data_IF_046001937059
#
_entry.id   IF_046001937059
#
_cell.length_a   1.000
_cell.length_b   1.000
_cell.length_c   1.000
_cell.angle_alpha   90.00
_cell.angle_beta   90.00
_cell.angle_gamma   90.00
#
_symmetry.space_group_name_H-M   'P 1'
#
loop_
_entity.id
_entity.type
_entity.pdbx_description
1 polymer ?
#
# COMPACT_ATOMS: atom_id res chain seq x y z
N UNK A 1 18.09 -41.87 50.02
CA UNK A 1 17.68 -40.85 49.38
C UNK A 1 17.93 -39.16 49.47
N UNK A 2 18.60 -39.08 48.48
CA UNK A 2 19.07 -37.71 48.09
C UNK A 2 18.19 -36.36 48.89
N UNK A 3 18.79 -35.46 49.20
CA UNK A 3 18.09 -34.33 49.44
C UNK A 3 17.66 -33.14 48.57
N UNK A 4 18.29 -33.42 47.17
CA UNK A 4 18.09 -32.55 46.33
C UNK A 4 16.57 -32.96 45.57
N UNK A 5 15.83 -34.03 45.33
CA UNK A 5 14.58 -34.83 44.70
C UNK A 5 13.82 -33.91 45.84
N UNK A 6 13.75 -33.41 46.97
CA UNK A 6 12.49 -33.60 47.78
C UNK A 6 12.41 -31.79 47.53
N UNK A 7 13.61 -30.88 46.97
CA UNK A 7 13.71 -29.32 46.92
C UNK A 7 13.13 -28.93 45.64
N UNK A 8 13.78 -30.30 44.13
CA UNK A 8 12.51 -29.83 43.05
C UNK A 8 10.51 -30.27 43.39
N UNK A 9 10.94 -31.15 44.16
CA UNK A 9 9.02 -31.43 44.07
C UNK A 9 8.15 -30.48 44.79
N UNK A 10 8.94 -29.59 46.05
CA UNK A 10 8.53 -28.43 46.32
C UNK A 10 8.14 -27.18 45.31
N UNK A 11 8.91 -26.78 44.28
CA UNK A 11 8.85 -26.22 43.19
C UNK A 11 7.62 -26.23 42.30
N UNK A 12 7.05 -27.43 42.28
CA UNK A 12 5.82 -28.10 41.39
C UNK A 12 4.77 -28.00 42.22
N UNK A 13 4.84 -27.98 43.61
CA UNK A 13 3.65 -27.75 44.32
C UNK A 13 2.93 -26.46 44.43
N UNK A 14 3.67 -25.45 43.52
CA UNK A 14 3.59 -24.09 44.06
C UNK A 14 2.77 -23.34 42.98
N UNK A 15 2.13 -24.38 42.16
CA UNK A 15 1.61 -23.39 40.55
C UNK A 15 -0.03 -23.51 41.11
N UNK A 16 -0.86 -22.57 41.86
CA UNK A 16 -2.27 -22.06 42.45
C UNK A 16 -2.07 -22.12 40.83
N UNK A 17 -2.99 -23.07 40.03
CA UNK A 17 -3.54 -22.83 39.10
C UNK A 17 -4.88 -21.69 38.87
N UNK A 18 -4.42 -21.06 37.51
CA UNK A 18 -5.97 -19.89 37.43
C UNK A 18 -6.75 -20.90 37.59
N UNK A 19 -7.72 -19.79 38.41
CA UNK A 19 -9.12 -20.37 38.80
C UNK A 19 -10.20 -20.25 37.38
N UNK A 20 -11.02 -20.86 37.16
CA UNK A 20 -11.93 -21.21 36.01
C UNK A 20 -12.30 -19.75 35.96
N UNK A 21 -13.09 -18.85 36.76
CA UNK A 21 -14.04 -17.56 36.94
C UNK A 21 -12.96 -16.27 36.68
N UNK A 22 -11.50 -16.43 36.75
CA UNK A 22 -10.31 -15.76 36.34
C UNK A 22 -10.20 -15.57 34.73
N UNK A 23 -9.99 -17.08 34.40
CA UNK A 23 -10.45 -17.51 32.90
C UNK A 23 -11.41 -16.68 32.04
N UNK A 24 -12.80 -16.77 32.36
CA UNK A 24 -13.52 -16.71 32.11
C UNK A 24 -14.29 -14.65 32.37
N UNK A 25 -13.57 -14.06 32.65
CA UNK A 25 -13.83 -13.22 32.99
C UNK A 25 -13.01 -12.11 31.89
N UNK A 26 -11.59 -12.35 31.53
CA UNK A 26 -10.74 -12.33 30.76
C UNK A 26 -11.05 -12.49 29.49
N UNK A 27 -12.06 -13.59 28.92
CA UNK A 27 -12.44 -13.96 27.65
C UNK A 27 -13.74 -13.22 27.36
N UNK A 28 -14.57 -12.82 28.28
CA UNK A 28 -15.86 -11.57 28.21
C UNK A 28 -14.88 -10.34 27.88
N UNK A 29 -14.18 -9.93 28.41
CA UNK A 29 -13.75 -8.17 28.23
C UNK A 29 -13.14 -8.45 27.25
N UNK A 30 -12.24 -8.92 26.78
CA UNK A 30 -11.60 -9.95 25.59
C UNK A 30 -12.64 -9.77 24.63
N UNK A 31 -13.36 -10.52 24.35
CA UNK A 31 -14.42 -10.43 23.15
C UNK A 31 -15.51 -9.24 23.24
N UNK A 32 -15.47 -8.22 24.14
CA UNK A 32 -16.14 -6.84 23.89
C UNK A 32 -14.91 -6.03 22.98
N UNK A 33 -13.94 -5.89 23.79
CA UNK A 33 -12.72 -5.12 23.13
C UNK A 33 -12.58 -5.83 21.82
N UNK A 34 -12.35 -7.16 21.52
CA UNK A 34 -12.46 -7.68 20.16
C UNK A 34 -13.82 -6.89 19.17
N UNK A 35 -14.90 -6.95 19.90
CA UNK A 35 -15.91 -6.77 18.86
C UNK A 35 -15.81 -5.60 18.42
N UNK A 36 -15.40 -4.55 19.05
CA UNK A 36 -14.84 -2.65 18.65
C UNK A 36 -13.93 -2.90 17.93
N UNK A 37 -12.76 -3.50 17.80
CA UNK A 37 -11.37 -3.38 17.30
C UNK A 37 -11.82 -3.68 16.37
N UNK A 38 -12.24 -5.22 15.63
CA UNK A 38 -11.84 -5.43 14.55
C UNK A 38 -12.59 -4.73 13.21
N UNK A 39 -13.97 -4.00 13.75
CA UNK A 39 -14.55 -2.61 12.46
C UNK A 39 -14.14 -1.69 12.38
N UNK A 40 -13.35 -1.34 13.14
CA UNK A 40 -12.17 0.34 13.28
C UNK A 40 -11.10 -0.32 12.46
N UNK A 41 -10.25 -1.25 12.72
CA UNK A 41 -9.25 -2.16 12.34
C UNK A 41 -9.11 -1.85 10.72
N UNK A 42 -10.45 -2.61 10.44
CA UNK A 42 -10.91 -2.88 8.63
C UNK A 42 -10.72 -1.74 7.59
N UNK A 43 -12.09 -0.58 8.56
CA UNK A 43 -11.95 0.68 8.16
C UNK A 43 -10.30 1.49 7.79
N UNK A 44 -9.55 1.09 8.49
CA UNK A 44 -8.04 2.36 8.75
C UNK A 44 -7.26 0.89 7.80
N UNK A 45 -7.39 -0.26 7.79
CA UNK A 45 -6.38 -0.83 6.33
C UNK A 45 -6.94 0.18 5.31
N UNK A 46 -8.17 0.05 4.79
CA UNK A 46 -8.95 0.46 3.92
C UNK A 46 -8.49 1.81 2.98
N UNK A 47 -8.61 2.84 4.54
CA UNK A 47 -7.81 3.91 4.05
C UNK A 47 -6.47 4.08 3.73
N UNK A 48 -5.74 2.84 4.40
CA UNK A 48 -4.26 3.15 4.25
C UNK A 48 -4.26 2.54 2.85
N UNK A 49 -4.58 1.78 2.45
CA UNK A 49 -4.71 1.61 0.86
C UNK A 49 -4.86 2.14 -0.28
N UNK A 50 -5.88 3.32 0.16
CA UNK A 50 -6.38 4.50 -0.32
C UNK A 50 -5.11 5.74 -0.83
N UNK A 51 -4.88 5.76 0.51
CA UNK A 51 -3.40 6.61 0.74
C UNK A 51 -2.25 6.32 -0.17
N UNK A 52 -1.78 4.83 0.18
CA UNK A 52 -0.55 4.19 -0.67
C UNK A 52 -1.13 5.11 -2.02
N UNK A 53 -2.25 4.56 -2.55
CA UNK A 53 -2.40 4.75 -4.19
C UNK A 53 -1.98 6.82 -4.52
N UNK A 54 -2.79 7.44 -3.48
CA UNK A 54 -2.40 8.48 -3.71
C UNK A 54 -1.00 9.02 -3.59
N UNK A 55 -0.04 8.04 -2.57
CA UNK A 55 1.11 8.50 -3.39
C UNK A 55 1.78 8.16 -4.42
N UNK A 56 1.43 6.65 -4.30
CA UNK A 56 1.98 6.73 -5.61
C UNK A 56 1.80 7.61 -7.29
N UNK A 57 0.81 8.69 -7.07
CA UNK A 57 0.23 9.58 -8.05
C UNK A 57 1.59 10.62 -7.82
N UNK A 58 1.20 11.02 -6.45
CA UNK A 58 2.30 12.38 -5.93
C UNK A 58 3.49 12.04 -6.38
N UNK A 59 4.45 10.76 -6.37
CA UNK A 59 5.40 10.42 -6.89
C UNK A 59 5.78 9.96 -7.89
N UNK A 60 4.86 9.66 -8.85
CA UNK A 60 4.33 9.97 -10.52
C UNK A 60 4.29 11.42 -10.88
N UNK A 61 3.51 12.50 -10.88
CA UNK A 61 3.29 13.56 -10.70
C UNK A 61 4.40 14.02 -10.30
N UNK A 62 5.26 14.14 -9.54
CA UNK A 62 6.99 14.78 -9.36
C UNK A 62 8.06 14.15 -10.53
N UNK A 63 7.94 13.13 -10.79
CA UNK A 63 8.54 12.61 -11.65
C UNK A 63 8.68 12.92 -13.37
N UNK A 64 6.93 13.39 -13.38
CA UNK A 64 6.97 13.91 -14.32
C UNK A 64 7.15 15.49 -14.18
N UNK A 65 6.91 16.29 -13.71
CA UNK A 65 7.97 17.32 -13.38
C UNK A 65 8.90 17.76 -13.53
N UNK A 66 9.51 17.03 -13.01
CA UNK A 66 10.87 16.54 -12.93
C UNK A 66 11.58 16.30 -14.80
N UNK A 67 10.73 15.68 -15.35
CA UNK A 67 10.66 15.43 -16.72
C UNK A 67 10.67 16.43 -17.66
N UNK A 68 9.69 17.00 -17.80
CA UNK A 68 9.41 18.46 -18.58
C UNK A 68 10.34 19.42 -18.02
N UNK A 69 10.99 19.80 -16.28
CA UNK A 69 11.95 21.21 -16.46
C UNK A 69 13.01 20.40 -16.79
N UNK A 70 13.70 19.08 -17.46
CA UNK A 70 15.33 18.85 -18.00
C UNK A 70 14.73 18.49 -19.30
N UNK A 71 14.31 18.23 -19.99
CA UNK A 71 14.02 18.37 -21.53
C UNK A 71 12.98 19.60 -21.74
N UNK A 72 13.46 20.11 -22.36
CA UNK A 72 12.85 21.20 -23.29
C UNK A 72 11.60 20.59 -24.72
N UNK A 73 11.68 19.57 -24.47
CA UNK A 73 11.38 18.30 -25.62
C UNK A 73 9.79 18.21 -25.39
N UNK A 74 8.85 18.88 -25.89
CA UNK A 74 7.24 18.45 -25.88
C UNK A 74 6.72 17.22 -26.40
N UNK A 75 7.32 16.44 -26.85
CA UNK A 75 7.54 14.97 -27.16
C UNK A 75 8.00 14.07 -26.33
N UNK A 76 7.27 13.80 -25.45
CA UNK A 76 7.82 12.68 -23.83
C UNK A 76 7.79 11.51 -24.32
N UNK A 77 8.65 10.89 -24.58
CA UNK A 77 8.31 9.51 -24.38
C UNK A 77 8.13 9.11 -23.21
N UNK A 78 7.29 8.47 -22.83
CA UNK A 78 6.94 7.52 -21.71
C UNK A 78 7.95 6.30 -22.13
N UNK A 79 9.29 6.27 -21.52
CA UNK A 79 9.45 4.85 -21.08
C UNK A 79 9.21 4.08 -20.35
N UNK A 80 7.88 3.50 -20.51
CA UNK A 80 7.36 2.52 -18.68
C UNK A 80 8.13 1.10 -19.68
N UNK A 81 8.18 0.67 -19.00
CA UNK A 81 8.97 -0.63 -18.97
C UNK A 81 7.88 -1.48 -20.11
N UNK A 82 8.68 -2.08 -20.73
CA UNK A 82 7.31 -2.93 -21.95
C UNK A 82 6.63 -3.28 -21.84
N UNK A 83 5.52 -3.20 -20.72
CA UNK A 83 4.19 -3.51 -20.61
C UNK A 83 3.44 -2.08 -20.07
N UNK A 84 3.88 -1.57 -20.42
CA UNK A 84 3.53 0.28 -20.18
C UNK A 84 2.58 0.38 -18.48
N UNK A 85 3.12 -0.73 -17.95
CA UNK A 85 2.44 -0.26 -16.87
C UNK A 85 3.61 -0.38 -15.37
N UNK A 86 3.38 0.16 -14.37
CA UNK A 86 4.07 0.72 -12.77
C UNK A 86 3.47 -0.11 -12.28
N UNK A 87 4.23 -1.56 -11.99
CA UNK A 87 3.53 -2.59 -10.74
C UNK A 87 4.26 -3.46 -9.85
N UNK A 88 3.66 -3.00 -8.76
CA UNK A 88 4.53 -3.76 -7.25
C UNK A 88 3.74 -5.09 -7.28
N UNK A 89 4.27 -6.23 -7.21
CA UNK A 89 3.08 -7.10 -7.05
C UNK A 89 2.79 -7.44 -5.09
N UNK A 90 1.49 -7.92 -4.90
CA UNK A 90 1.80 -7.75 -3.46
C UNK A 90 1.88 -9.00 -2.90
N UNK A 91 3.07 -9.14 -1.62
CA UNK A 91 3.99 -10.21 -1.45
C UNK A 91 5.17 -9.96 -2.10
N UNK A 92 5.59 -9.32 -2.77
CA UNK A 92 7.02 -9.20 -3.49
C UNK A 92 7.68 -8.16 -2.63
N UNK A 93 8.51 -8.92 -2.05
CA UNK A 93 9.71 -7.95 -1.45
C UNK A 93 10.44 -6.79 -2.17
N UNK A 94 10.89 -7.56 -3.73
CA UNK A 94 11.69 -6.48 -4.34
C UNK A 94 10.55 -6.17 -5.63
N UNK A 95 11.15 -4.85 -5.56
CA UNK A 95 10.22 -3.74 -7.00
C UNK A 95 10.22 -4.37 -7.97
N UNK A 96 9.65 -5.46 -8.65
CA UNK A 96 10.26 -6.18 -10.19
C UNK A 96 9.90 -5.05 -11.41
N UNK A 97 9.18 -3.68 -11.07
CA UNK A 97 9.37 -2.72 -12.30
C UNK A 97 10.30 -1.86 -11.46
N UNK A 98 11.31 -1.14 -12.51
CA UNK A 98 12.10 -0.17 -12.27
C UNK A 98 11.10 1.20 -12.70
N UNK A 99 10.35 1.12 -12.13
CA UNK A 99 9.29 1.89 -12.44
C UNK A 99 9.95 3.53 -13.00
N UNK A 100 9.76 4.18 -14.01
CA UNK A 100 10.56 5.67 -14.39
C UNK A 100 9.80 6.41 -15.78
N UNK A 101 10.15 7.60 -15.33
CA UNK A 101 9.97 8.62 -16.31
C UNK A 101 11.35 9.49 -16.80
N UNK A 102 11.93 9.17 -17.92
CA UNK A 102 12.55 9.15 -18.48
C UNK A 102 13.76 8.92 -17.30
N UNK A 103 14.31 9.25 -16.81
CA UNK A 103 15.91 8.95 -15.99
C UNK A 103 15.37 9.02 -14.22
N UNK A 104 14.20 9.46 -13.96
CA UNK A 104 13.69 9.56 -12.66
C UNK A 104 12.66 8.81 -12.27
N UNK A 105 13.09 7.94 -11.09
CA UNK A 105 12.79 6.50 -10.69
C UNK A 105 11.15 7.04 -10.11
N UNK A 106 10.06 6.28 -10.15
CA UNK A 106 8.83 6.26 -9.24
C UNK A 106 8.80 5.67 -8.29
N UNK A 107 9.00 5.45 -7.17
CA UNK A 107 8.71 4.43 -5.92
C UNK A 107 7.28 4.49 -5.99
N UNK A 108 6.82 3.14 -6.38
CA UNK A 108 5.13 3.34 -5.58
C UNK A 108 5.04 1.84 -4.62
N UNK A 109 4.21 1.72 -3.83
CA UNK A 109 3.23 0.94 -2.77
C UNK A 109 3.52 -0.42 -3.28
N UNK A 110 3.55 -1.63 -2.63
CA UNK A 110 3.45 -3.12 -2.63
C UNK A 110 1.39 -3.11 -3.29
N UNK A 111 1.57 -4.00 -4.37
CA UNK A 111 0.01 -4.72 -4.90
C UNK A 111 -0.75 -2.91 -5.31
N UNK A 112 0.56 -1.94 -5.47
CA UNK A 112 -0.16 -1.39 -6.68
C UNK A 112 0.04 -1.03 -8.22
N UNK A 113 -0.53 -1.00 -9.09
CA UNK A 113 -0.51 -1.11 -10.64
C UNK A 113 -0.47 0.44 -10.66
N UNK A 114 -0.17 1.21 -11.49
CA UNK A 114 -0.15 2.44 -11.59
C UNK A 114 0.28 2.56 -12.99
N UNK A 115 -0.56 3.24 -14.26
CA UNK A 115 -1.22 3.74 -15.89
C UNK A 115 -1.32 5.01 -15.42
N UNK A 116 -0.15 5.73 -16.68
CA UNK A 116 -0.40 7.04 -16.89
C UNK A 116 -1.47 7.05 -18.22
N UNK A 117 -2.15 7.38 -18.30
CA UNK A 117 -3.15 7.88 -19.49
C UNK A 117 -2.91 8.87 -20.00
N UNK A 118 -2.64 8.94 -21.41
CA UNK A 118 -3.18 10.70 -21.69
C UNK A 118 -4.22 11.03 -21.99
N UNK A 119 -5.04 11.66 -22.01
CA UNK A 119 -6.41 12.46 -22.70
C UNK A 119 -6.33 12.77 -23.75
N UNK A 120 -6.83 11.94 -25.04
CA UNK A 120 -7.00 12.71 -26.37
C UNK A 120 -5.89 12.30 -27.33
N UNK A 121 -4.98 11.02 -26.79
CA UNK A 121 -4.10 10.17 -27.50
C UNK A 121 -3.74 8.93 -28.38
N UNK A 122 -3.96 8.64 -28.92
CA UNK A 122 -3.74 7.34 -29.06
C UNK A 122 -1.88 6.78 -28.99
N UNK A 123 -1.74 7.06 -27.83
CA UNK A 123 0.21 6.48 -27.95
C UNK A 123 0.60 6.84 -26.79
N UNK A 124 1.82 6.99 -26.48
CA UNK A 124 2.56 7.16 -25.33
C UNK A 124 3.27 8.91 -25.64
N UNK A 125 2.61 9.53 -26.43
CA UNK A 125 3.35 10.83 -26.65
C UNK A 125 2.22 11.77 -26.57
N UNK A 126 2.40 11.96 -25.23
CA UNK A 126 1.15 13.26 -24.72
C UNK A 126 1.91 15.01 -24.98
N UNK A 127 0.99 15.32 -25.90
CA UNK A 127 1.55 17.06 -26.84
C UNK A 127 1.51 17.81 -25.75
N UNK A 128 0.22 17.73 -24.70
CA UNK A 128 0.09 18.49 -24.17
C UNK A 128 -0.57 18.62 -23.12
N UNK A 129 0.20 18.50 -21.30
CA UNK A 129 0.23 18.01 -20.47
C UNK A 129 -0.73 18.64 -19.16
N UNK A 130 -0.80 19.93 -19.65
CA UNK A 130 -1.80 20.63 -18.72
C UNK A 130 -2.93 20.39 -18.27
N UNK A 131 -3.61 19.41 -19.07
CA UNK A 131 -5.00 19.16 -19.13
C UNK A 131 -5.81 17.84 -19.58
N UNK A 132 -4.35 16.91 -19.69
CA UNK A 132 -4.56 15.30 -20.63
C UNK A 132 -4.09 14.57 -20.01
N UNK A 133 -4.16 14.77 -18.54
CA UNK A 133 -2.95 13.19 -18.09
C UNK A 133 -4.39 12.88 -16.78
N UNK A 134 -4.48 11.45 -16.50
CA UNK A 134 -5.40 10.92 -15.42
C UNK A 134 -4.39 9.74 -15.32
N UNK A 135 -4.45 9.05 -14.44
CA UNK A 135 -3.35 8.07 -13.09
C UNK A 135 -5.01 6.96 -13.57
N UNK A 136 -4.78 5.82 -13.80
CA UNK A 136 -5.32 4.80 -13.56
C UNK A 136 -4.63 4.11 -12.20
N UNK A 137 -4.88 3.64 -11.12
CA UNK A 137 -4.49 3.04 -10.09
C UNK A 137 -5.14 2.13 -10.15
N UNK A 138 -4.60 0.98 -9.82
CA UNK A 138 -5.14 -0.76 -9.96
C UNK A 138 -4.36 -1.26 -8.36
N UNK A 139 -5.61 -1.16 -7.33
CA UNK A 139 -4.99 -1.55 -6.43
C UNK A 139 -5.33 -3.37 -5.24
N UNK A 140 -4.30 -4.55 -5.60
CA UNK A 140 -4.63 -5.78 -5.40
C UNK A 140 -5.19 -6.16 -3.76
N UNK A 141 -4.57 -5.00 -2.75
CA UNK A 141 -5.71 -5.17 -1.67
C UNK A 141 -6.93 -4.70 -1.38
N UNK A 142 -7.52 -3.72 -2.64
CA UNK A 142 -8.79 -3.53 -2.57
C UNK A 142 -9.46 -3.83 -3.74
N UNK A 143 -8.96 -4.06 -4.24
CA UNK A 143 -9.84 -5.15 -5.58
C UNK A 143 -10.39 -4.29 -6.53
N UNK A 144 -9.67 -2.88 -6.75
CA UNK A 144 -10.70 -1.93 -7.13
C UNK A 144 -9.29 -0.83 -8.13
N UNK A 145 -10.13 -0.48 -9.27
CA UNK A 145 -9.39 0.75 -9.91
C UNK A 145 -9.65 2.13 -9.37
N UNK A 146 -8.93 2.81 -9.87
CA UNK A 146 -9.20 4.42 -9.10
C UNK A 146 -8.50 5.37 -10.29
N UNK A 147 -9.57 6.27 -10.46
CA UNK A 147 -8.98 7.11 -11.69
C UNK A 147 -8.73 8.79 -10.46
N UNK A 148 -7.46 9.41 -10.98
CA UNK A 148 -6.63 10.63 -10.55
C UNK A 148 -6.52 11.38 -11.38
N UNK A 149 -6.71 12.64 -11.48
CA UNK A 149 -7.18 13.57 -12.24
C UNK A 149 -5.23 14.20 -11.87
N UNK A 150 -4.47 14.44 -13.01
CA UNK A 150 -3.51 15.22 -13.11
C UNK A 150 -3.40 16.18 -12.16
N UNK A 151 -4.09 17.17 -12.27
CA UNK A 151 -4.10 18.30 -11.84
C UNK A 151 -4.79 18.37 -9.96
N UNK A 152 -5.29 17.68 -9.79
CA UNK A 152 -5.80 17.88 -8.48
C UNK A 152 -5.13 15.97 -7.97
N UNK A 153 -4.86 15.67 -7.61
CA UNK A 153 -4.79 14.10 -6.43
C UNK A 153 -5.37 13.85 -5.42
N UNK A 154 -6.50 14.52 -4.81
CA UNK A 154 -7.54 14.30 -3.93
C UNK A 154 -8.95 14.41 -5.26
N UNK A 155 -8.69 14.40 -6.06
CA UNK A 155 -10.22 13.95 -6.84
C UNK A 155 -9.49 12.68 -7.53
N UNK A 156 -10.03 11.80 -6.77
CA UNK A 156 -10.10 10.37 -6.89
C UNK A 156 -11.72 9.69 -7.06
N UNK A 157 -12.02 9.00 -8.17
CA UNK A 157 -13.18 8.03 -8.50
C UNK A 157 -12.57 6.56 -8.23
N UNK A 158 -13.40 5.82 -7.25
CA UNK A 158 -13.23 4.80 -7.21
C UNK A 158 -14.36 4.02 -6.33
#
# INVERSE_FOLDING_TARGET
MNPISRALHRRLKGQSGFTMTELLVVIVIAGILAAIAIPVWRGQQRKSYMNDNRVAVANARLAIQNFISKNDDTTYGLTMPDTGLCYWPKGSDTDPTNCKIGNSKIAIPRGVKLEIQPKNQTGTNVENWSSAIHFEVYNDYLGKQCHYEYADSSVETC
#
